data_IF_917488693664
#
_entry.id   IF_917488693664
#
_cell.length_a   1.000
_cell.length_b   1.000
_cell.length_c   1.000
_cell.angle_alpha   90.00
_cell.angle_beta   90.00
_cell.angle_gamma   90.00
#
_symmetry.space_group_name_H-M   'P 1'
#
loop_
_entity.id
_entity.type
_entity.pdbx_description
1 polymer ?
#
# COMPACT_ATOMS: atom_id res chain seq x y z
N UNK A 1 -7.48 1.42 -0.97
CA UNK A 1 -9.15 0.24 -0.90
C UNK A 1 -9.19 -0.50 -2.13
N UNK A 2 -8.98 0.33 -3.55
CA UNK A 2 -9.36 0.08 -4.49
C UNK A 2 -8.31 -1.54 -4.87
N UNK A 3 -6.89 -1.41 -4.54
CA UNK A 3 -6.18 -2.54 -4.60
C UNK A 3 -7.16 -4.01 -4.08
N UNK A 4 -7.06 -3.63 -2.84
CA UNK A 4 -7.25 -4.47 -1.90
C UNK A 4 -9.14 -5.10 -2.16
N UNK A 5 -9.57 -4.07 -2.60
CA UNK A 5 -11.03 -4.86 -2.93
C UNK A 5 -10.64 -5.59 -4.44
N UNK A 6 -10.00 -5.46 -5.53
CA UNK A 6 -9.86 -5.88 -6.98
C UNK A 6 -9.11 -7.36 -6.11
N UNK A 7 -7.86 -7.05 -5.04
CA UNK A 7 -7.01 -8.78 -4.73
C UNK A 7 -8.49 -9.31 -4.10
N UNK A 8 -9.08 -8.98 -3.27
CA UNK A 8 -10.05 -9.73 -2.52
C UNK A 8 -11.30 -10.38 -3.78
N UNK A 9 -11.79 -9.31 -4.69
CA UNK A 9 -12.32 -9.59 -5.30
C UNK A 9 -11.74 -11.32 -6.31
N UNK A 10 -10.45 -11.34 -6.80
CA UNK A 10 -9.74 -12.45 -7.19
C UNK A 10 -9.78 -13.12 -5.96
N UNK A 11 -9.53 -13.15 -4.91
CA UNK A 11 -9.77 -14.47 -4.03
C UNK A 11 -10.72 -15.07 -4.08
N UNK A 12 -11.86 -14.27 -3.88
CA UNK A 12 -13.21 -14.96 -4.03
C UNK A 12 -13.79 -15.87 -4.92
N UNK A 13 -12.92 -15.15 -6.27
CA UNK A 13 -13.50 -15.80 -7.84
C UNK A 13 -12.70 -17.24 -7.52
N UNK A 14 -11.05 -17.12 -6.90
CA UNK A 14 -10.54 -18.69 -6.91
C UNK A 14 -11.39 -19.43 -5.85
N UNK A 15 -11.89 -19.19 -4.81
CA UNK A 15 -12.18 -19.89 -3.56
C UNK A 15 -13.46 -20.62 -4.19
N UNK A 16 -14.43 -19.59 -5.07
CA UNK A 16 -15.31 -20.31 -5.77
C UNK A 16 -14.67 -21.46 -6.68
N UNK A 17 -14.28 -21.27 -7.17
CA UNK A 17 -13.47 -22.33 -8.40
C UNK A 17 -13.34 -23.33 -7.39
N UNK A 18 -12.56 -23.52 -6.47
CA UNK A 18 -11.78 -24.40 -5.38
C UNK A 18 -13.11 -25.00 -4.37
N UNK A 19 -13.79 -24.20 -3.93
CA UNK A 19 -14.59 -24.77 -2.62
C UNK A 19 -16.09 -25.11 -3.48
N UNK A 20 -16.55 -25.57 -5.06
CA UNK A 20 -17.15 -25.81 -5.31
C UNK A 20 -18.21 -27.10 -4.15
N UNK A 21 -18.68 -27.14 -4.01
CA UNK A 21 -19.60 -28.97 -3.14
C UNK A 21 -18.74 -30.00 -3.76
N UNK A 22 -18.28 -30.72 -2.94
CA UNK A 22 -17.67 -32.09 -3.42
C UNK A 22 -18.64 -32.89 -4.05
N UNK A 23 -19.27 -32.18 -4.91
CA UNK A 23 -20.42 -33.18 -5.61
C UNK A 23 -19.83 -34.27 -6.24
N UNK A 24 -19.89 -35.45 -6.66
CA UNK A 24 -18.81 -36.48 -7.14
C UNK A 24 -19.25 -36.51 -8.53
N UNK A 25 -20.55 -36.11 -8.95
CA UNK A 25 -21.20 -35.64 -9.90
C UNK A 25 -20.65 -34.39 -10.94
N UNK A 26 -19.96 -33.27 -10.50
CA UNK A 26 -19.96 -32.46 -10.58
C UNK A 26 -18.15 -31.91 -10.53
N UNK A 27 -17.29 -32.78 -10.28
CA UNK A 27 -16.20 -33.04 -10.40
C UNK A 27 -15.33 -32.67 -11.43
N UNK A 28 -15.93 -33.48 -12.64
CA UNK A 28 -15.62 -33.40 -14.32
C UNK A 28 -16.45 -32.55 -15.18
N UNK A 29 -17.25 -31.70 -14.51
CA UNK A 29 -17.78 -30.51 -15.10
C UNK A 29 -16.96 -29.14 -15.09
N UNK A 30 -16.52 -28.93 -16.27
CA UNK A 30 -16.23 -27.05 -16.36
C UNK A 30 -17.33 -26.58 -15.39
N UNK A 31 -16.96 -25.83 -14.06
CA UNK A 31 -17.18 -24.81 -13.11
C UNK A 31 -17.08 -23.64 -14.17
N UNK A 32 -18.43 -23.29 -14.20
CA UNK A 32 -18.20 -21.73 -15.05
C UNK A 32 -17.61 -21.00 -14.25
N UNK A 33 -16.28 -19.85 -14.69
CA UNK A 33 -15.75 -18.90 -13.90
C UNK A 33 -16.52 -18.00 -12.77
N UNK A 34 -16.28 -17.75 -11.59
CA UNK A 34 -16.64 -16.86 -11.09
C UNK A 34 -17.05 -15.37 -11.73
N UNK A 35 -18.09 -14.72 -11.83
CA UNK A 35 -18.43 -13.21 -12.31
C UNK A 35 -17.86 -12.62 -11.07
N UNK A 36 -16.66 -12.01 -12.15
CA UNK A 36 -15.36 -11.22 -11.49
C UNK A 36 -16.12 -10.22 -10.56
N UNK A 37 -17.42 -9.03 -11.81
CA UNK A 37 -18.49 -8.19 -11.04
C UNK A 37 -18.80 -8.46 -9.70
N UNK A 38 -19.14 -9.56 -9.88
CA UNK A 38 -20.22 -10.09 -9.03
C UNK A 38 -19.35 -10.53 -7.55
N UNK A 39 -18.12 -11.22 -7.85
CA UNK A 39 -16.81 -10.75 -6.75
C UNK A 39 -16.73 -9.80 -5.93
N UNK A 40 -16.84 -8.65 -6.69
CA UNK A 40 -16.07 -7.37 -6.30
C UNK A 40 -17.36 -6.77 -5.73
N UNK A 41 -18.65 -7.02 -6.65
CA UNK A 41 -19.74 -6.40 -4.96
C UNK A 41 -20.45 -7.24 -3.94
N UNK A 42 -19.72 -8.65 -3.96
CA UNK A 42 -19.72 -9.12 -3.17
C UNK A 42 -18.86 -8.43 -1.53
N UNK A 43 -17.40 -7.99 -2.35
CA UNK A 43 -16.16 -7.63 -1.52
C UNK A 43 -16.69 -6.06 -1.08
N UNK A 44 -17.48 -5.47 -1.88
CA UNK A 44 -17.68 -4.40 -1.42
C UNK A 44 -18.86 -3.94 -0.20
N UNK A 45 -19.51 -5.17 -0.32
CA UNK A 45 -20.94 -5.07 0.51
C UNK A 45 -20.17 -6.02 1.79
N UNK A 46 -19.45 -6.72 1.60
CA UNK A 46 -18.61 -6.91 3.20
C UNK A 46 -18.23 -5.84 3.95
N UNK A 47 -17.19 -4.45 2.99
CA UNK A 47 -16.85 -3.80 3.85
C UNK A 47 -17.56 -2.56 4.22
N UNK A 48 -18.80 -2.39 3.48
CA UNK A 48 -19.73 -0.99 3.29
C UNK A 48 -20.86 -1.99 4.85
N UNK A 49 -21.28 -2.86 4.65
CA UNK A 49 -22.02 -3.57 6.01
C UNK A 49 -21.05 -3.43 7.26
N UNK A 50 -19.35 -3.88 7.40
CA UNK A 50 -19.33 -3.57 8.58
C UNK A 50 -18.50 -5.39 8.68
N UNK A 51 -19.12 -6.23 7.76
CA UNK A 51 -19.02 -7.66 8.38
C UNK A 51 -17.48 -8.00 7.88
N UNK A 52 -16.63 -7.19 7.34
CA UNK A 52 -15.19 -7.60 7.17
C UNK A 52 -14.61 -6.68 8.25
N UNK A 53 -14.94 -5.64 9.05
CA UNK A 53 -14.26 -5.40 9.81
C UNK A 53 -15.16 -6.25 11.39
N UNK A 54 -16.06 -6.94 11.39
CA UNK A 54 -16.17 -7.66 12.86
C UNK A 54 -15.11 -9.10 12.48
N UNK A 55 -14.90 -9.52 11.44
CA UNK A 55 -14.10 -10.72 10.96
C UNK A 55 -12.50 -10.07 11.33
N UNK A 56 -12.32 -9.06 11.30
CA UNK A 56 -10.95 -9.00 11.55
C UNK A 56 -10.99 -8.52 12.84
N UNK A 57 -11.51 -7.91 13.67
CA UNK A 57 -11.59 -7.83 15.33
C UNK A 57 -11.59 -9.39 15.84
N UNK A 58 -12.25 -10.56 15.21
CA UNK A 58 -12.65 -11.54 15.27
C UNK A 58 -10.94 -12.29 14.94
N UNK A 59 -10.37 -11.93 14.16
CA UNK A 59 -9.23 -12.39 13.88
C UNK A 59 -7.94 -11.68 15.00
N UNK A 60 -8.06 -10.39 15.25
CA UNK A 60 -7.09 -9.87 16.30
C UNK A 60 -7.12 -10.80 17.54
N UNK A 61 -8.85 -10.96 17.64
CA UNK A 61 -8.77 -11.12 19.40
C UNK A 61 -8.36 -12.68 19.50
N UNK A 62 -8.51 -13.39 18.40
CA UNK A 62 -8.27 -14.86 18.33
C UNK A 62 -6.63 -14.94 18.10
N UNK A 63 -6.13 -14.31 17.67
CA UNK A 63 -4.34 -14.22 18.23
C UNK A 63 -4.02 -13.78 18.87
N UNK A 64 -5.02 -13.14 19.96
CA UNK A 64 -4.40 -12.37 21.64
C UNK A 64 -4.32 -11.28 21.43
N UNK A 65 -4.09 -10.50 20.43
CA UNK A 65 -4.35 -8.74 19.90
C UNK A 65 -5.13 -8.31 21.06
N UNK A 66 -4.72 -7.12 20.73
CA UNK A 66 -5.92 -6.56 22.17
C UNK A 66 -6.39 -5.28 21.22
N UNK A 67 -7.61 -5.44 21.26
CA UNK A 67 -8.89 -4.67 20.22
C UNK A 67 -8.87 -3.13 20.63
N UNK A 68 -8.00 -2.61 21.86
CA UNK A 68 -8.37 -1.40 22.37
C UNK A 68 -7.53 -0.64 21.07
N UNK A 69 -6.60 -1.55 20.83
CA UNK A 69 -5.67 -0.50 19.84
C UNK A 69 -5.96 -0.80 18.15
N UNK A 70 -7.16 -1.51 17.88
CA UNK A 70 -8.14 -1.14 16.58
C UNK A 70 -8.70 0.21 17.01
N UNK A 71 -9.36 0.07 17.88
CA UNK A 71 -10.83 1.33 18.49
C UNK A 71 -10.54 2.68 18.46
N UNK A 72 -8.93 2.65 18.80
CA UNK A 72 -8.24 4.37 19.29
C UNK A 72 -6.70 3.75 18.49
N UNK A 73 -6.30 3.79 17.30
CA UNK A 73 -5.49 3.80 17.03
C UNK A 73 -4.16 4.65 17.23
N UNK A 74 -4.50 5.72 17.92
CA UNK A 74 -3.62 7.23 17.98
C UNK A 74 -2.98 6.33 18.89
N UNK A 75 -3.23 5.56 20.12
CA UNK A 75 -3.00 5.38 21.48
C UNK A 75 -1.19 4.55 21.27
N UNK A 76 -1.27 3.70 19.84
CA UNK A 76 -0.25 3.22 19.53
C UNK A 76 1.04 4.80 19.03
N UNK A 77 0.85 5.51 18.80
CA UNK A 77 1.32 6.66 18.30
C UNK A 77 1.40 8.29 19.69
N UNK A 78 0.85 7.47 20.90
CA UNK A 78 0.93 8.48 22.20
C UNK A 78 2.60 8.44 22.30
N UNK A 79 3.10 7.61 22.27
CA UNK A 79 4.66 7.77 22.53
C UNK A 79 5.49 8.28 21.39
N UNK A 80 4.74 8.04 20.24
CA UNK A 80 5.93 8.02 18.88
C UNK A 80 6.37 10.04 19.36
N UNK A 81 7.99 10.19 18.78
CA UNK A 81 8.51 11.42 18.58
C UNK A 81 7.83 11.58 17.16
N UNK A 82 7.81 12.98 16.34
CA UNK A 82 7.60 13.04 15.21
C UNK A 82 8.60 14.17 14.70
N UNK A 83 8.86 13.44 13.52
CA UNK A 83 9.92 15.05 12.61
C UNK A 83 9.71 14.75 11.08
N UNK A 84 9.26 16.23 10.64
CA UNK A 84 8.68 16.40 9.71
C UNK A 84 10.32 16.25 8.58
N UNK A 85 10.58 15.62 7.61
CA UNK A 85 11.73 15.79 6.79
C UNK A 85 10.66 16.76 5.81
N UNK A 86 11.68 17.86 4.89
CA UNK A 86 11.30 18.75 4.01
C UNK A 86 11.74 18.82 2.68
N UNK A 87 11.43 19.18 1.19
CA UNK A 87 12.70 19.49 0.25
C UNK A 87 13.66 20.58 0.22
N UNK A 88 14.41 20.25 0.42
CA UNK A 88 16.13 20.98 0.20
C UNK A 88 15.80 21.70 -0.51
N UNK A 89 15.07 21.76 -1.67
CA UNK A 89 15.15 22.82 -3.02
C UNK A 89 13.64 22.86 -3.77
N UNK A 90 13.79 24.00 -4.16
CA UNK A 90 12.47 23.82 -5.47
C UNK A 90 12.88 23.04 -6.83
N UNK A 91 11.80 22.13 -6.99
CA UNK A 91 12.19 21.09 -8.04
C UNK A 91 10.67 20.05 -8.05
N UNK A 92 11.31 19.27 -9.23
CA UNK A 92 10.31 18.29 -9.18
C UNK A 92 10.88 17.02 -8.37
N UNK A 93 10.21 16.33 -7.45
CA UNK A 93 10.02 15.24 -6.78
C UNK A 93 10.43 14.42 -8.27
N UNK A 94 11.03 13.67 -8.77
CA UNK A 94 10.99 12.66 -10.18
C UNK A 94 10.53 11.03 -9.43
N UNK A 95 11.81 10.26 -8.62
CA UNK A 95 11.26 9.59 -8.31
C UNK A 95 11.85 9.01 -7.12
N UNK A 96 11.49 8.06 -6.13
CA UNK A 96 12.37 7.64 -4.83
C UNK A 96 12.74 5.91 -5.28
N UNK A 97 13.74 5.82 -4.45
CA UNK A 97 14.30 4.36 -4.21
C UNK A 97 13.31 3.76 -2.94
N UNK A 98 12.54 3.05 -3.13
CA UNK A 98 11.71 2.14 -2.56
C UNK A 98 12.12 1.09 -1.46
N UNK A 99 13.54 0.76 -1.70
CA UNK A 99 14.47 0.02 -0.75
C UNK A 99 14.83 0.59 0.23
N UNK A 100 15.74 1.77 -0.24
CA UNK A 100 16.52 2.65 0.28
C UNK A 100 15.19 3.11 1.81
N UNK A 101 14.08 3.41 1.16
CA UNK A 101 12.74 4.02 1.82
C UNK A 101 12.57 2.69 3.32
N UNK A 102 12.30 1.77 3.01
CA UNK A 102 12.66 0.59 3.37
C UNK A 102 13.54 0.33 4.40
N UNK A 103 14.69 0.82 4.29
CA UNK A 103 16.21 1.12 5.53
C UNK A 103 15.78 1.88 6.08
N UNK A 104 15.28 3.10 5.49
CA UNK A 104 15.22 4.43 6.59
C UNK A 104 13.99 4.42 7.40
N UNK A 105 13.23 3.28 7.19
CA UNK A 105 12.06 2.34 8.01
C UNK A 105 12.87 1.99 9.03
N UNK A 106 13.61 0.81 8.55
CA UNK A 106 14.31 0.26 9.58
C UNK A 106 15.24 0.83 10.53
N UNK A 107 15.54 1.45 10.30
CA UNK A 107 16.56 3.29 10.99
C UNK A 107 15.55 3.33 11.97
N UNK A 108 14.70 3.39 12.01
CA UNK A 108 13.41 4.51 12.87
C UNK A 108 13.05 3.60 13.80
N UNK A 109 13.28 1.95 13.36
CA UNK A 109 12.87 0.72 14.49
C UNK A 109 11.70 -0.41 13.92
N UNK A 110 11.46 0.43 12.90
CA UNK A 110 10.37 -0.64 12.13
C UNK A 110 10.41 -1.89 11.62
N UNK A 111 11.80 -2.05 11.23
CA UNK A 111 12.76 -3.56 11.40
C UNK A 111 13.71 -3.65 12.19
N UNK A 112 13.99 -5.02 12.00
CA UNK A 112 15.36 -5.70 12.86
C UNK A 112 16.55 -5.94 12.23
N UNK A 113 17.51 -5.28 12.84
CA UNK A 113 18.93 -5.34 12.79
C UNK A 113 19.45 -6.88 12.89
N UNK A 114 19.17 -7.12 14.14
CA UNK A 114 19.88 -8.42 14.60
C UNK A 114 18.69 -8.95 15.05
N UNK A 115 19.30 -10.42 15.09
CA UNK A 115 17.78 -11.36 15.84
C UNK A 115 17.48 -11.35 16.96
N UNK A 116 16.49 -11.21 17.30
CA UNK A 116 16.35 -10.84 19.11
C UNK A 116 15.95 -9.01 19.26
N UNK A 117 16.19 -8.25 18.27
CA UNK A 117 16.44 -7.01 18.57
C UNK A 117 14.68 -6.85 18.47
N UNK A 118 13.67 -5.61 19.78
CA UNK A 118 12.71 -5.60 19.78
C UNK A 118 12.18 -4.61 18.57
N UNK A 119 11.17 -4.51 17.88
CA UNK A 119 10.50 -3.85 17.19
C UNK A 119 10.38 -2.79 18.10
N UNK A 120 10.27 -1.37 17.82
CA UNK A 120 9.47 -0.06 17.58
C UNK A 120 7.96 0.09 17.03
N UNK A 121 7.13 -0.67 17.57
CA UNK A 121 5.83 -0.68 16.76
C UNK A 121 5.14 0.92 16.43
N UNK A 122 5.75 2.33 17.08
CA UNK A 122 5.18 3.50 16.63
C UNK A 122 6.11 3.57 15.69
N UNK A 123 7.12 3.04 15.06
CA UNK A 123 8.02 3.84 14.23
C UNK A 123 7.36 3.56 13.02
N UNK A 124 8.43 4.39 11.95
CA UNK A 124 7.32 4.20 10.38
C UNK A 124 8.03 5.49 9.86
N UNK A 125 7.44 5.90 8.24
CA UNK A 125 7.72 6.87 7.88
C UNK A 125 6.02 6.84 6.69
N UNK A 126 5.99 8.44 7.08
CA UNK A 126 4.15 9.13 6.21
C UNK A 126 4.57 9.90 4.99
N UNK A 127 4.83 9.11 3.92
CA UNK A 127 5.05 10.31 2.58
C UNK A 127 3.76 11.39 2.54
N UNK A 128 4.21 12.25 2.39
CA UNK A 128 3.25 13.79 2.11
C UNK A 128 3.54 14.28 0.43
N UNK A 129 4.62 13.60 0.13
CA UNK A 129 4.87 13.80 -1.03
C UNK A 129 5.00 12.93 -2.16
N UNK A 130 4.46 12.72 -3.24
CA UNK A 130 4.76 11.70 -4.30
C UNK A 130 5.84 11.49 -5.14
N UNK A 131 6.63 10.95 -6.16
CA UNK A 131 7.26 11.70 -7.42
C UNK A 131 6.23 11.35 -8.14
N UNK A 132 6.72 12.75 -9.25
CA UNK A 132 5.41 13.42 -10.14
C UNK A 132 5.22 14.61 -9.62
N UNK A 133 5.42 14.92 -8.21
CA UNK A 133 4.92 16.02 -7.87
C UNK A 133 5.69 17.45 -8.03
N UNK A 134 5.24 18.65 -8.05
CA UNK A 134 6.48 20.04 -8.13
C UNK A 134 6.84 20.05 -6.53
N UNK A 135 7.41 20.13 -5.89
CA UNK A 135 7.61 20.64 -4.64
C UNK A 135 8.76 21.81 -4.78
N UNK A 136 8.51 22.74 -3.81
CA UNK A 136 9.11 23.77 -2.88
C UNK A 136 10.21 23.43 -1.42
N UNK A 137 10.91 24.29 -1.86
CA UNK A 137 11.91 24.34 -0.56
C UNK A 137 11.28 24.42 0.70
N UNK A 138 11.55 23.43 1.31
CA UNK A 138 11.04 23.56 3.26
C UNK A 138 9.30 23.08 2.87
N UNK A 139 8.93 22.52 1.67
CA UNK A 139 7.48 21.74 1.67
C UNK A 139 7.71 20.40 2.23
N UNK A 140 6.99 19.67 3.21
CA UNK A 140 6.35 18.78 3.64
C UNK A 140 6.52 17.07 2.53
N UNK A 141 8.10 16.99 2.93
CA UNK A 141 7.98 15.54 2.00
C UNK A 141 7.54 13.97 2.71
N UNK A 142 7.94 14.28 3.68
CA UNK A 142 7.57 13.06 4.93
C UNK A 142 7.33 13.06 5.96
N UNK A 143 6.90 12.34 6.99
CA UNK A 143 6.58 12.05 9.04
C UNK A 143 7.57 11.08 9.10
N UNK A 144 8.52 11.22 9.93
CA UNK A 144 9.19 10.45 10.55
C UNK A 144 8.71 10.03 11.79
N UNK A 145 8.36 8.73 12.39
CA UNK A 145 7.93 8.52 13.31
C UNK A 145 8.79 7.51 14.29
N UNK A 146 8.97 7.29 15.55
CA UNK A 146 9.53 6.20 16.17
C UNK A 146 9.36 6.77 17.96
N UNK A 147 9.91 6.30 18.75
CA UNK A 147 9.71 6.03 19.97
C UNK A 147 11.42 6.59 20.51
N UNK A 148 12.30 6.39 19.64
CA UNK A 148 13.54 6.74 20.24
C UNK A 148 14.52 7.71 18.80
N UNK A 149 14.28 9.54 20.09
CA UNK A 149 14.61 10.18 19.41
C UNK A 149 16.13 9.97 18.07
N UNK A 150 16.82 9.65 19.28
CA UNK A 150 18.44 9.72 18.77
C UNK A 150 18.09 8.96 17.35
N UNK A 151 17.25 7.92 16.66
CA UNK A 151 17.19 7.48 15.41
C UNK A 151 16.52 8.39 14.00
N UNK A 152 16.03 9.62 14.56
CA UNK A 152 15.28 10.26 13.50
C UNK A 152 16.52 11.11 12.70
N UNK A 153 17.67 11.26 12.88
CA UNK A 153 18.74 12.20 12.24
C UNK A 153 19.09 11.44 11.59
N UNK A 154 19.37 10.32 11.20
CA UNK A 154 20.19 9.45 10.74
C UNK A 154 19.45 8.38 9.46
N UNK A 155 17.74 8.27 9.93
CA UNK A 155 16.95 8.26 9.36
C UNK A 155 16.07 9.11 8.08
N UNK A 156 16.14 10.38 8.49
CA UNK A 156 15.87 11.29 7.95
C UNK A 156 17.37 11.76 6.62
N UNK A 157 18.55 11.08 6.71
CA UNK A 157 19.45 11.63 5.83
C UNK A 157 19.36 10.47 5.00
N UNK A 158 18.88 9.02 5.71
CA UNK A 158 18.92 7.76 4.37
C UNK A 158 17.46 8.09 3.62
N UNK A 159 16.52 8.70 4.21
CA UNK A 159 15.01 9.38 3.27
C UNK A 159 15.95 9.95 2.21
N UNK A 160 16.05 11.13 2.96
CA UNK A 160 16.48 12.38 1.47
C UNK A 160 17.54 11.85 0.71
N UNK A 161 18.70 11.05 1.15
CA UNK A 161 19.43 10.04 0.13
C UNK A 161 18.60 9.41 -1.22
N UNK A 162 17.23 8.82 -0.83
CA UNK A 162 16.58 8.22 -1.31
C UNK A 162 15.25 8.92 -2.23
N UNK A 163 16.02 10.33 -2.05
CA UNK A 163 14.84 11.11 -2.98
C UNK A 163 15.39 11.78 -4.00
N UNK A 164 14.75 11.56 -5.10
CA UNK A 164 15.35 12.35 -6.44
C UNK A 164 14.46 13.49 -6.98
N UNK A 165 15.27 14.44 -6.97
CA UNK A 165 14.52 15.66 -7.10
C UNK A 165 15.15 16.66 -8.75
N UNK A 166 15.02 17.12 -9.57
CA UNK A 166 14.73 17.64 -10.75
C UNK A 166 15.30 19.29 -10.54
N UNK A 167 15.96 20.00 -10.56
CA UNK A 167 16.01 21.66 -9.87
C UNK A 167 14.87 22.62 -11.39
N UNK A 168 14.10 23.43 -10.76
CA UNK A 168 13.13 24.10 -11.88
C UNK A 168 13.58 24.27 -12.89
N UNK A 169 14.75 24.81 -12.68
CA UNK A 169 15.93 25.77 -14.20
C UNK A 169 16.07 24.47 -14.94
N UNK A 170 16.25 23.57 -14.41
CA UNK A 170 16.91 22.55 -15.24
C UNK A 170 15.66 21.20 -16.25
N UNK A 171 14.37 21.56 -15.82
CA UNK A 171 12.94 21.21 -16.35
C UNK A 171 12.68 22.33 -17.80
N UNK A 172 13.17 21.81 -18.30
CA UNK A 172 13.22 22.62 -19.60
C UNK A 172 11.42 22.43 -20.58
N UNK A 173 10.97 21.38 -19.65
CA UNK A 173 9.14 21.28 -19.65
C UNK A 173 8.62 20.13 -18.66
N UNK A 174 7.82 20.48 -17.96
CA UNK A 174 7.70 19.64 -16.95
C UNK A 174 7.54 17.93 -17.89
N UNK A 175 8.79 16.90 -17.06
CA UNK A 175 9.16 15.79 -17.87
C UNK A 175 7.67 15.17 -17.24
N UNK A 176 7.14 14.95 -18.90
CA UNK A 176 5.03 15.08 -18.84
C UNK A 176 4.95 14.35 -17.75
N UNK A 177 4.79 14.98 -16.71
CA UNK A 177 3.86 14.63 -15.55
C UNK A 177 2.37 14.06 -16.08
N UNK A 178 1.97 14.10 -17.43
CA UNK A 178 1.35 13.58 -18.25
C UNK A 178 1.22 12.38 -18.58
N UNK A 179 2.61 12.00 -18.99
CA UNK A 179 3.36 10.62 -19.64
C UNK A 179 4.11 9.78 -18.23
N UNK A 180 4.41 10.42 -17.04
CA UNK A 180 4.59 8.97 -16.00
C UNK A 180 3.65 8.98 -15.07
N UNK A 181 2.88 10.31 -15.25
CA UNK A 181 1.28 10.76 -14.36
C UNK A 181 0.08 9.87 -15.47
N UNK A 182 -0.05 9.07 -16.54
CA UNK A 182 -1.00 8.62 -17.34
C UNK A 182 -0.71 7.57 -16.33
N UNK A 183 -2.25 8.01 -15.44
CA UNK A 183 -2.32 6.97 -13.93
C UNK A 183 -2.50 5.40 -14.84
N UNK A 184 -1.73 5.02 -14.93
CA UNK A 184 -1.19 3.42 -14.68
C UNK A 184 -2.46 2.66 -14.31
N UNK A 185 -2.83 1.73 -15.32
CA UNK A 185 -4.47 1.21 -14.47
C UNK A 185 -3.52 0.40 -13.31
N UNK A 186 -4.46 0.21 -12.02
CA UNK A 186 -4.31 -0.45 -10.92
C UNK A 186 -3.88 -2.04 -11.20
N UNK A 187 -4.50 -2.57 -12.05
CA UNK A 187 -3.94 -4.17 -12.70
C UNK A 187 -3.86 -3.55 -14.02
N UNK A 188 -2.77 -4.37 -14.64
CA UNK A 188 -2.42 -4.31 -15.78
C UNK A 188 -2.50 -5.71 -16.30
N UNK A 189 -2.26 -6.80 -16.18
CA UNK A 189 -2.95 -7.85 -16.44
C UNK A 189 -3.18 -9.27 -15.37
N UNK A 190 -3.86 -10.25 -15.98
CA UNK A 190 -4.25 -11.42 -15.36
C UNK A 190 -2.83 -12.24 -15.97
N UNK A 191 -3.01 -13.44 -15.33
CA UNK A 191 -2.23 -14.69 -15.44
C UNK A 191 -3.37 -15.45 -15.40
N UNK A 192 -3.03 -16.42 -16.84
CA UNK A 192 -3.77 -18.11 -16.45
C UNK A 192 -3.22 -18.64 -15.86
N UNK A 193 -3.50 -19.85 -15.36
CA UNK A 193 -2.89 -21.05 -15.30
C UNK A 193 -2.27 -21.78 -15.90
N UNK A 194 -2.27 -21.29 -17.07
CA UNK A 194 -1.30 -22.00 -18.54
C UNK A 194 -0.29 -21.12 -18.81
N UNK A 195 0.03 -20.40 -17.83
CA UNK A 195 1.02 -18.54 -17.53
C UNK A 195 0.91 -17.36 -18.19
N UNK A 196 -0.05 -17.62 -19.13
CA UNK A 196 -0.75 -16.69 -20.44
C UNK A 196 -1.03 -15.47 -19.47
N UNK A 197 -0.19 -14.40 -20.21
CA UNK A 197 -0.70 -13.23 -19.30
C UNK A 197 -1.79 -12.44 -20.38
N UNK A 198 -2.58 -12.18 -19.98
CA UNK A 198 -3.84 -11.21 -20.61
C UNK A 198 -4.26 -10.06 -20.28
N UNK A 199 -3.62 -8.91 -21.09
CA UNK A 199 -3.59 -7.79 -20.82
C UNK A 199 -5.31 -7.44 -20.29
N UNK A 200 -5.37 -6.42 -19.08
CA UNK A 200 -6.71 -6.15 -19.01
C UNK A 200 -6.81 -4.68 -19.58
N UNK A 201 -8.25 -4.36 -19.80
CA UNK A 201 -7.96 -3.04 -20.34
C UNK A 201 -8.79 -2.09 -19.24
N UNK A 202 -8.22 -0.70 -20.08
CA UNK A 202 -7.62 0.29 -19.09
C UNK A 202 -9.03 0.71 -17.95
N UNK A 203 -10.26 0.55 -18.87
CA UNK A 203 -11.77 0.30 -18.20
C UNK A 203 -11.91 -1.17 -17.16
N UNK A 204 -11.06 -1.83 -17.17
CA UNK A 204 -11.34 -2.62 -16.04
C UNK A 204 -12.09 -2.92 -14.59
N UNK A 205 -12.87 -3.31 -14.36
CA UNK A 205 -13.99 -2.63 -13.35
C UNK A 205 -13.54 -2.21 -11.73
N UNK A 206 -12.00 -2.44 -11.80
CA UNK A 206 -11.26 -2.69 -10.29
C UNK A 206 -10.52 -1.15 -10.25
N UNK A 207 -9.94 -0.77 -11.95
CA UNK A 207 -9.33 0.19 -12.25
C UNK A 207 -10.20 1.30 -12.41
N UNK A 208 -11.98 1.18 -12.48
CA UNK A 208 -13.00 2.66 -12.52
C UNK A 208 -13.09 2.70 -11.57
N UNK A 209 -12.94 1.63 -10.10
CA UNK A 209 -13.66 2.05 -8.93
C UNK A 209 -13.00 3.83 -8.31
N UNK A 210 -14.03 4.76 -8.45
CA UNK A 210 -13.99 5.71 -7.24
C UNK A 210 -14.63 5.36 -5.89
N UNK A 211 -14.01 6.05 -4.86
CA UNK A 211 -14.53 5.40 -3.87
C UNK A 211 -15.22 6.84 -3.36
#
# INVERSE_FOLDING_TARGET
TRLSLGLAAEMLRLAKLVIAPADPDRMNQPQAPADPAACLRQARAALKSGAAWQRFRQLIQAQGGDLAYLEQPQRLLSQAKRQIVTAPEDGWFDWIDTEGVGLAAKALGAGRSQLGEALDPTAGIILKAKPGMAVRQGQPLAELLTSSPGRLTEAQDRLLACCHFIPLAAATEPVAAGAATAQLPLFLASVRADGQAESLPANYPENEVSL
#
